data_IF_613624851986
#
_entry.id   IF_613624851986
#
_cell.length_a   1.000
_cell.length_b   1.000
_cell.length_c   1.000
_cell.angle_alpha   90.00
_cell.angle_beta   90.00
_cell.angle_gamma   90.00
#
_symmetry.space_group_name_H-M   'P 1'
#
loop_
_entity.id
_entity.type
_entity.pdbx_description
1 polymer ?
#
# COMPACT_ATOMS: atom_id res chain seq x y z
N UNK A 1 24.33 -32.53 -9.69
CA UNK A 1 24.41 -31.74 -9.01
C UNK A 1 23.02 -31.00 -8.62
N UNK A 2 22.71 -31.14 -7.32
CA UNK A 2 20.54 -31.06 -6.72
C UNK A 2 21.31 -29.38 -6.50
N UNK A 3 20.38 -28.66 -6.63
CA UNK A 3 20.70 -26.74 -6.88
C UNK A 3 20.26 -26.40 -5.33
N UNK A 4 19.66 -27.46 -4.21
CA UNK A 4 19.23 -26.86 -3.43
C UNK A 4 19.97 -26.72 -2.10
N UNK A 5 20.13 -25.19 -1.41
CA UNK A 5 21.55 -24.87 -0.22
C UNK A 5 19.77 -24.56 0.64
N UNK A 6 20.08 -25.05 2.10
CA UNK A 6 18.97 -24.94 2.84
C UNK A 6 19.56 -25.28 4.28
N UNK A 7 18.93 -24.61 5.75
CA UNK A 7 19.13 -24.57 7.14
C UNK A 7 18.11 -24.40 7.61
N UNK A 8 17.37 -24.84 8.92
CA UNK A 8 16.24 -25.34 9.36
C UNK A 8 16.52 -24.62 10.81
N UNK A 9 16.12 -23.61 11.37
CA UNK A 9 15.85 -23.13 12.55
C UNK A 9 14.81 -23.46 13.29
N UNK A 10 15.25 -23.33 14.52
CA UNK A 10 14.36 -24.42 15.39
C UNK A 10 14.48 -23.01 16.33
N UNK A 11 13.43 -22.66 17.17
CA UNK A 11 13.14 -21.99 18.55
C UNK A 11 12.00 -22.36 19.24
N UNK A 12 11.79 -21.47 20.08
CA UNK A 12 10.46 -21.79 21.32
C UNK A 12 9.67 -20.93 20.73
N UNK A 13 8.33 -21.68 20.71
CA UNK A 13 7.21 -20.41 20.58
C UNK A 13 6.83 -19.77 21.64
N UNK A 14 6.82 -20.45 23.01
CA UNK A 14 6.56 -19.90 24.34
C UNK A 14 7.37 -19.46 25.47
N UNK A 15 7.62 -18.86 25.90
CA UNK A 15 9.14 -18.66 27.01
C UNK A 15 8.88 -20.26 28.05
N UNK A 16 7.74 -20.93 28.18
CA UNK A 16 8.01 -22.29 28.99
C UNK A 16 8.08 -22.99 28.19
N UNK A 17 8.51 -23.22 27.20
CA UNK A 17 9.24 -24.23 26.04
C UNK A 17 10.69 -24.93 26.86
N UNK A 18 10.89 -25.77 26.95
CA UNK A 18 12.17 -26.14 27.19
C UNK A 18 13.24 -26.57 25.63
N UNK A 19 12.82 -26.26 24.74
CA UNK A 19 13.57 -26.72 23.29
C UNK A 19 14.62 -25.72 23.77
N UNK A 20 15.74 -26.51 23.12
CA UNK A 20 16.84 -25.29 23.20
C UNK A 20 17.15 -24.57 22.06
N UNK A 21 17.11 -23.71 21.65
CA UNK A 21 17.06 -22.75 19.72
C UNK A 21 18.56 -23.15 19.23
N UNK A 22 18.21 -23.96 17.50
CA UNK A 22 19.66 -23.89 17.61
C UNK A 22 19.26 -24.24 15.40
N UNK A 23 20.28 -23.93 14.88
CA UNK A 23 20.16 -23.87 13.53
C UNK A 23 21.24 -25.39 13.23
N UNK A 24 20.27 -26.20 11.55
CA UNK A 24 20.67 -27.15 11.28
C UNK A 24 20.63 -26.95 10.01
N UNK A 25 21.91 -27.31 9.35
CA UNK A 25 21.69 -27.02 7.66
C UNK A 25 23.23 -27.62 7.00
N UNK A 26 23.16 -27.65 5.93
CA UNK A 26 24.59 -28.02 5.21
C UNK A 26 25.78 -27.04 5.44
N UNK A 27 27.02 -27.34 5.55
CA UNK A 27 27.82 -26.21 6.11
C UNK A 27 28.13 -25.15 5.14
N UNK A 28 27.90 -25.22 3.74
CA UNK A 28 27.45 -24.26 2.84
C UNK A 28 26.59 -23.36 3.18
N UNK A 29 25.57 -24.06 3.71
CA UNK A 29 24.48 -22.72 3.95
C UNK A 29 24.77 -22.27 5.42
N UNK A 30 25.29 -22.59 6.32
CA UNK A 30 25.83 -22.08 7.74
C UNK A 30 26.82 -20.84 7.72
N UNK A 31 27.11 -21.13 6.00
CA UNK A 31 28.24 -19.93 6.20
C UNK A 31 27.76 -18.77 6.11
N UNK A 32 26.33 -18.22 5.45
CA UNK A 32 25.55 -17.38 5.53
C UNK A 32 25.37 -16.53 6.71
N UNK A 33 25.31 -17.05 7.63
CA UNK A 33 25.17 -15.94 8.84
C UNK A 33 26.38 -15.55 9.19
N UNK A 34 27.58 -15.82 9.23
CA UNK A 34 28.74 -15.19 9.49
C UNK A 34 29.24 -14.25 8.14
N UNK A 35 29.00 -14.57 6.93
CA UNK A 35 29.49 -13.91 6.04
C UNK A 35 28.20 -12.80 5.67
N UNK A 36 27.12 -13.18 6.06
CA UNK A 36 25.98 -11.99 4.81
C UNK A 36 25.16 -11.12 6.38
N UNK A 37 25.18 -12.20 7.05
CA UNK A 37 24.14 -11.36 8.26
C UNK A 37 25.48 -10.91 9.60
N UNK A 38 26.69 -11.35 8.97
CA UNK A 38 27.86 -10.79 10.13
C UNK A 38 27.32 -11.13 11.74
N UNK A 39 27.03 -12.33 11.92
CA UNK A 39 26.23 -12.72 12.89
C UNK A 39 26.49 -14.39 13.19
N UNK A 40 27.01 -15.07 14.24
CA UNK A 40 27.26 -16.09 14.23
C UNK A 40 25.50 -17.51 14.32
N UNK A 41 26.03 -18.56 13.83
CA UNK A 41 24.68 -19.21 13.79
C UNK A 41 23.60 -19.51 15.02
N UNK A 42 24.25 -19.55 16.56
CA UNK A 42 24.33 -19.29 17.57
C UNK A 42 23.55 -18.06 18.00
N UNK A 43 23.61 -17.34 17.75
CA UNK A 43 23.29 -15.67 18.23
C UNK A 43 22.05 -15.88 17.42
N UNK A 44 22.17 -16.19 15.56
CA UNK A 44 20.86 -15.82 15.16
C UNK A 44 19.51 -16.70 15.65
N UNK A 45 20.06 -18.47 16.25
CA UNK A 45 19.40 -18.75 16.68
C UNK A 45 18.62 -18.70 17.74
N UNK A 46 19.22 -17.79 18.79
CA UNK A 46 19.16 -17.14 20.09
C UNK A 46 17.93 -15.69 19.80
N UNK A 47 18.06 -14.62 18.60
CA UNK A 47 17.57 -14.03 18.20
C UNK A 47 16.08 -14.40 17.46
N UNK A 48 16.34 -15.15 17.16
CA UNK A 48 15.28 -16.13 16.56
C UNK A 48 14.38 -16.32 17.89
N UNK A 49 14.95 -17.50 18.46
CA UNK A 49 13.89 -18.01 19.50
C UNK A 49 13.34 -16.63 20.65
N UNK A 50 13.84 -15.52 20.89
CA UNK A 50 13.90 -14.39 21.49
C UNK A 50 12.46 -13.29 20.35
N UNK A 51 12.66 -13.61 19.75
CA UNK A 51 11.21 -12.98 18.80
C UNK A 51 10.18 -14.28 18.49
N UNK A 52 10.49 -15.69 18.95
CA UNK A 52 9.57 -16.18 18.34
C UNK A 52 8.64 -16.60 20.38
N UNK A 53 9.29 -16.33 20.95
CA UNK A 53 8.87 -16.11 22.20
C UNK A 53 8.32 -14.97 22.70
N UNK A 54 8.57 -13.59 22.28
CA UNK A 54 8.06 -12.82 22.42
C UNK A 54 7.04 -11.95 21.14
N UNK A 55 6.83 -12.86 20.46
CA UNK A 55 6.50 -12.53 19.54
C UNK A 55 4.46 -11.92 19.80
N UNK A 56 4.26 -12.73 20.82
CA UNK A 56 3.05 -12.24 21.67
C UNK A 56 3.16 -11.21 22.99
N UNK A 57 4.07 -10.77 23.02
CA UNK A 57 4.47 -10.08 24.33
C UNK A 57 4.97 -8.67 23.63
N UNK A 58 5.78 -8.61 22.24
CA UNK A 58 5.54 -7.90 21.02
C UNK A 58 4.26 -7.93 20.81
N UNK A 59 3.62 -7.60 21.39
CA UNK A 59 2.62 -6.53 20.94
C UNK A 59 3.89 -4.90 20.50
N UNK A 60 4.24 -5.33 19.14
CA UNK A 60 4.73 -4.54 18.92
C UNK A 60 4.02 -3.07 19.01
N UNK A 61 4.80 -2.42 20.15
CA UNK A 61 4.09 -1.05 20.05
C UNK A 61 4.70 -0.54 18.44
N UNK A 62 3.25 -1.14 17.06
CA UNK A 62 3.47 -0.47 16.37
C UNK A 62 3.44 0.97 16.36
N UNK A 63 4.01 1.76 16.68
CA UNK A 63 4.07 3.02 16.24
C UNK A 63 2.89 3.29 14.74
N UNK A 64 1.67 4.00 15.48
CA UNK A 64 0.40 4.31 14.17
C UNK A 64 1.16 4.28 13.26
N UNK A 65 2.05 5.37 12.85
CA UNK A 65 2.97 6.00 11.78
C UNK A 65 3.46 4.26 11.18
N UNK A 66 3.68 3.78 11.39
CA UNK A 66 4.14 2.30 10.87
C UNK A 66 3.09 1.55 10.56
N UNK A 67 1.84 1.22 11.12
CA UNK A 67 0.67 0.57 10.92
C UNK A 67 0.21 0.96 9.87
N UNK A 68 0.05 2.61 9.69
CA UNK A 68 -0.30 3.17 8.94
C UNK A 68 0.44 3.12 7.45
N UNK A 69 1.45 3.15 7.45
CA UNK A 69 2.37 3.36 6.05
C UNK A 69 1.77 1.65 5.59
N UNK A 70 2.12 0.68 6.42
CA UNK A 70 2.49 -0.64 6.07
C UNK A 70 0.78 -0.70 5.41
N UNK A 71 -0.26 -0.40 5.97
CA UNK A 71 -1.12 -0.54 5.78
C UNK A 71 -1.62 0.12 4.46
N UNK A 72 -1.25 1.13 4.03
CA UNK A 72 -1.23 2.28 2.72
C UNK A 72 -0.65 1.18 1.90
N UNK A 73 0.34 0.90 1.70
CA UNK A 73 1.63 0.54 0.69
C UNK A 73 0.60 -0.57 0.38
N UNK A 74 -0.03 -1.80 1.59
CA UNK A 74 -0.56 -2.72 0.75
C UNK A 74 -1.52 -2.78 0.18
N UNK A 75 -2.82 -1.77 0.47
CA UNK A 75 -3.80 -1.28 -0.57
C UNK A 75 -3.16 -0.58 -1.76
N UNK A 76 -2.07 0.24 -1.71
CA UNK A 76 -1.94 0.83 -2.77
C UNK A 76 -0.74 0.24 -3.78
N UNK A 77 0.30 -0.72 -3.34
CA UNK A 77 0.55 -1.75 -4.26
C UNK A 77 0.12 -3.20 -4.59
N UNK A 78 -1.26 -3.48 -3.88
CA UNK A 78 -2.36 -4.05 -4.22
C UNK A 78 -3.09 -3.58 -5.56
N UNK A 79 -3.40 -2.45 -5.85
CA UNK A 79 -4.26 -2.01 -6.41
C UNK A 79 -3.27 -1.83 -7.58
N UNK A 80 -2.03 -1.68 -7.68
CA UNK A 80 -0.69 -1.32 -8.81
C UNK A 80 -0.80 -2.37 -9.52
N UNK A 81 -0.73 -4.16 -8.67
CA UNK A 81 -0.35 -5.46 -9.03
C UNK A 81 -1.90 -5.19 -9.82
N UNK A 82 -2.84 -5.43 -9.45
CA UNK A 82 -4.13 -5.76 -10.30
C UNK A 82 -4.24 -5.04 -11.33
N UNK A 83 -3.87 -3.87 -11.58
CA UNK A 83 -4.20 -2.67 -12.68
C UNK A 83 -2.60 -3.11 -13.89
N UNK A 84 -1.75 -3.70 -13.28
CA UNK A 84 -0.47 -3.84 -14.01
C UNK A 84 -0.86 -5.92 -14.43
N UNK A 85 -1.39 -6.45 -13.51
CA UNK A 85 -2.12 -7.91 -14.10
C UNK A 85 -3.15 -7.64 -15.59
N UNK A 86 -4.05 -6.73 -15.63
CA UNK A 86 -4.85 -6.42 -16.79
C UNK A 86 -3.73 -6.31 -17.98
N UNK A 87 -2.70 -5.71 -18.12
CA UNK A 87 -1.46 -5.27 -18.95
C UNK A 87 -1.31 -6.55 -19.93
N UNK A 88 -1.32 -7.73 -19.20
CA UNK A 88 -0.07 -8.87 -19.60
C UNK A 88 -1.51 -10.23 -20.03
N UNK A 89 -2.65 -10.06 -19.48
CA UNK A 89 -3.43 -10.70 -20.42
C UNK A 89 -3.86 -11.15 -22.12
N UNK A 90 -3.34 -11.98 -22.56
CA UNK A 90 -2.95 -12.04 -24.35
C UNK A 90 -4.16 -11.67 -25.06
N UNK A 91 -5.31 -11.27 -24.83
CA UNK A 91 -6.34 -11.49 -25.39
C UNK A 91 -7.21 -10.28 -25.27
N UNK A 92 -7.03 -9.04 -25.07
CA UNK A 92 -7.91 -7.79 -24.91
C UNK A 92 -7.01 -6.07 -25.53
N UNK A 93 -7.15 -6.04 -26.90
CA UNK A 93 -6.74 -4.93 -27.07
C UNK A 93 -7.41 -3.95 -27.19
N UNK A 94 -8.50 -3.81 -26.56
CA UNK A 94 -9.69 -2.51 -26.34
C UNK A 94 -9.34 -1.89 -24.43
N UNK A 95 -8.08 -2.94 -23.80
CA UNK A 95 -7.98 -1.85 -22.43
C UNK A 95 -6.63 -1.32 -22.93
N UNK A 96 -5.95 -1.63 -23.89
CA UNK A 96 -4.67 -0.77 -24.85
C UNK A 96 -5.34 0.94 -24.68
N UNK A 97 -6.25 1.35 -25.54
CA UNK A 97 -6.34 2.72 -25.50
C UNK A 97 -6.92 3.45 -24.16
N UNK A 98 -7.85 2.38 -23.11
CA UNK A 98 -7.65 3.33 -22.03
C UNK A 98 -6.51 3.38 -20.76
N UNK A 99 -4.85 2.87 -21.53
CA UNK A 99 -3.91 2.72 -20.88
C UNK A 99 -2.38 3.92 -21.59
N UNK A 100 -2.78 3.84 -22.81
CA UNK A 100 -1.37 4.57 -23.80
C UNK A 100 -1.50 6.21 -23.34
N UNK A 101 -3.24 6.52 -22.85
CA UNK A 101 -3.49 8.10 -22.55
C UNK A 101 -2.90 8.47 -20.95
N UNK A 102 -2.49 7.49 -20.59
CA UNK A 102 -2.37 7.69 -19.01
C UNK A 102 -0.55 7.64 -18.27
N UNK A 103 -0.41 8.64 -18.75
CA UNK A 103 1.26 9.37 -18.06
C UNK A 103 2.05 8.63 -17.17
N UNK A 104 2.69 7.31 -17.74
CA UNK A 104 3.50 6.63 -17.10
C UNK A 104 4.14 7.54 -16.16
N UNK A 105 4.48 7.40 -14.80
CA UNK A 105 4.99 7.37 -13.33
C UNK A 105 3.47 8.05 -12.59
N UNK A 106 2.40 8.00 -12.47
CA UNK A 106 1.59 8.54 -11.49
C UNK A 106 1.45 7.25 -10.62
N UNK A 107 1.52 6.67 -9.44
CA UNK A 107 0.52 6.08 -8.55
C UNK A 107 -0.98 6.07 -8.79
N UNK A 108 -1.28 5.56 -8.72
CA UNK A 108 -3.18 5.34 -8.74
C UNK A 108 -3.16 5.79 -7.03
N UNK A 109 -3.44 6.75 -6.74
CA UNK A 109 -3.95 6.92 -5.34
C UNK A 109 -5.55 6.30 -5.34
N UNK A 110 -5.92 5.62 -4.22
CA UNK A 110 -7.28 5.47 -4.21
C UNK A 110 -8.19 6.01 -3.62
N UNK A 111 -9.22 6.79 -3.93
CA UNK A 111 -10.14 7.61 -3.74
C UNK A 111 -11.22 6.97 -2.99
N UNK A 112 -11.43 7.50 -1.63
CA UNK A 112 -12.00 6.92 -0.82
C UNK A 112 -13.19 7.22 -0.74
N UNK A 113 -13.57 8.89 -0.94
CA UNK A 113 -14.95 9.75 -0.58
C UNK A 113 -15.32 9.52 -2.11
N UNK A 114 -14.59 9.01 -3.68
CA UNK A 114 -15.41 8.63 -4.60
C UNK A 114 -15.22 7.45 -4.79
N UNK A 115 -15.51 6.84 -3.75
CA UNK A 115 -15.24 5.27 -4.18
C UNK A 115 -15.88 4.49 -5.20
N UNK A 116 -17.15 4.70 -5.48
CA UNK A 116 -17.89 3.57 -6.48
C UNK A 116 -17.35 4.46 -7.56
N UNK A 117 -17.18 5.95 -7.75
CA UNK A 117 -16.91 6.19 -9.12
C UNK A 117 -15.09 5.75 -9.69
N UNK A 118 -14.45 5.70 -8.37
CA UNK A 118 -12.86 5.17 -8.84
C UNK A 118 -13.14 3.43 -9.01
N UNK A 119 -13.92 3.00 -8.45
CA UNK A 119 -14.00 1.79 -8.60
C UNK A 119 -14.84 1.18 -9.92
N UNK A 120 -15.41 1.99 -10.84
CA UNK A 120 -16.02 1.98 -12.06
C UNK A 120 -14.47 2.25 -12.92
N UNK A 121 -14.24 3.28 -12.72
CA UNK A 121 -12.67 4.01 -13.45
C UNK A 121 -11.69 2.86 -13.50
N UNK A 122 -11.36 1.93 -12.70
CA UNK A 122 -10.54 1.10 -13.01
C UNK A 122 -11.01 -0.50 -13.01
N UNK A 123 -12.01 -0.63 -12.57
CA UNK A 123 -12.76 -1.84 -12.22
C UNK A 123 -12.27 -2.96 -11.66
N UNK A 124 -11.78 -2.55 -10.37
CA UNK A 124 -11.63 -3.12 -9.00
C UNK A 124 -11.97 -2.78 -7.84
N UNK A 125 -12.79 -3.64 -7.31
CA UNK A 125 -13.47 -3.30 -5.57
C UNK A 125 -12.55 -4.24 -4.47
N UNK A 126 -11.83 -3.41 -3.56
CA UNK A 126 -11.50 -3.42 -2.13
C UNK A 126 -12.62 -4.37 -0.94
N UNK A 127 -12.30 -6.08 -1.54
CA UNK A 127 -13.29 -6.76 -1.13
C UNK A 127 -12.76 -6.93 0.93
N UNK A 128 -14.15 -7.49 1.49
CA UNK A 128 -13.04 -7.78 2.81
C UNK A 128 -12.78 -6.80 3.39
N UNK A 129 -13.32 -5.41 3.45
CA UNK A 129 -13.09 -4.28 4.33
C UNK A 129 -13.61 -5.35 6.03
N UNK A 130 -12.70 -4.91 6.62
CA UNK A 130 -13.13 -5.33 8.31
C UNK A 130 -14.41 -4.62 8.69
N UNK A 131 -15.68 -5.33 8.94
CA UNK A 131 -16.85 -4.43 9.69
C UNK A 131 -16.99 -3.98 10.89
N UNK A 132 -15.92 -4.11 11.56
CA UNK A 132 -15.21 -3.47 12.74
C UNK A 132 -14.83 -2.02 12.69
N UNK A 133 -14.11 -1.53 10.92
CA UNK A 133 -13.67 -0.30 10.95
C UNK A 133 -14.64 0.19 9.69
N UNK A 134 -14.63 1.64 10.02
CA UNK A 134 -14.96 2.48 8.86
C UNK A 134 -13.94 2.52 7.68
N UNK A 135 -14.93 2.08 6.75
CA UNK A 135 -14.58 2.66 5.31
C UNK A 135 -14.34 3.83 5.22
N UNK A 136 -12.64 4.15 5.37
CA UNK A 136 -11.19 5.65 5.48
C UNK A 136 -10.75 5.59 5.00
N UNK A 137 -9.63 6.39 4.73
CA UNK A 137 -8.45 6.54 4.43
C UNK A 137 -7.77 5.84 5.59
N UNK A 138 -6.77 5.06 5.26
CA UNK A 138 -5.72 4.66 6.57
C UNK A 138 -5.08 5.73 7.48
N UNK A 139 -5.14 6.90 6.74
CA UNK A 139 -4.73 8.20 7.37
C UNK A 139 -5.71 9.14 8.49
N UNK A 140 -6.71 8.75 8.23
CA UNK A 140 -8.17 9.31 8.53
C UNK A 140 -8.47 8.27 9.95
N UNK A 141 -7.78 7.14 10.17
CA UNK A 141 -8.22 6.02 11.19
C UNK A 141 -7.29 6.22 12.39
N UNK A 142 -7.53 7.20 13.12
CA UNK A 142 -6.60 8.00 14.04
C UNK A 142 -5.84 7.23 15.51
N UNK A 143 -5.79 5.84 15.77
CA UNK A 143 -5.84 5.33 16.67
C UNK A 143 -5.28 3.36 15.82
N UNK A 144 -4.41 3.50 17.08
CA UNK A 144 -3.53 2.03 16.58
C UNK A 144 -4.64 0.77 16.36
N UNK A 145 -5.83 0.73 17.56
CA UNK A 145 -6.76 -0.02 17.97
C UNK A 145 -7.44 0.00 16.35
N UNK A 146 -8.15 1.00 16.00
CA UNK A 146 -8.57 1.17 14.90
C UNK A 146 -8.15 0.26 13.60
N UNK A 147 -7.03 0.73 13.72
CA UNK A 147 -5.70 0.13 12.42
C UNK A 147 -4.88 -1.44 11.81
N UNK A 148 -5.38 -1.40 13.25
CA UNK A 148 -4.52 -3.26 13.60
C UNK A 148 -5.76 -4.16 12.92
N UNK A 149 -7.19 -4.33 12.80
CA UNK A 149 -7.91 -4.95 12.22
C UNK A 149 -8.20 -4.80 10.73
N UNK A 150 -7.98 -3.78 10.28
CA UNK A 150 -7.55 -3.47 8.83
C UNK A 150 -6.05 -4.61 8.63
N UNK A 151 -5.17 -4.37 9.13
CA UNK A 151 -3.57 -4.47 9.30
C UNK A 151 -3.99 -5.88 8.78
N UNK A 152 -4.12 -6.96 9.96
CA UNK A 152 -4.86 -8.36 10.14
C UNK A 152 -5.41 -8.74 9.01
N UNK A 153 -6.24 -7.72 8.17
CA UNK A 153 -7.46 -8.42 7.51
C UNK A 153 -6.41 -8.42 5.84
N UNK A 154 -5.57 -7.62 6.03
CA UNK A 154 -4.79 -7.10 4.48
C UNK A 154 -3.75 -7.92 4.27
N UNK A 155 -2.91 -8.60 5.75
CA UNK A 155 -2.26 -9.84 6.02
C UNK A 155 -2.92 -10.80 5.59
N UNK A 156 -3.62 -11.35 6.18
CA UNK A 156 -4.37 -12.46 5.88
C UNK A 156 -4.87 -12.65 4.67
N UNK A 157 -4.93 -11.73 4.12
CA UNK A 157 -5.18 -11.39 2.58
C UNK A 157 -6.70 -11.69 2.39
N UNK A 158 -7.71 -11.92 3.64
CA UNK A 158 -9.42 -11.63 3.55
C UNK A 158 -9.88 -10.29 3.15
N UNK A 159 -8.77 -9.22 2.95
CA UNK A 159 -9.11 -7.95 2.68
C UNK A 159 -8.10 -7.70 1.02
N UNK A 160 -8.41 -7.72 -0.10
CA UNK A 160 -7.68 -7.56 -1.53
C UNK A 160 -8.68 -7.26 -2.52
N UNK A 161 -7.88 -6.55 -3.38
CA UNK A 161 -8.35 -6.23 -4.62
C UNK A 161 -8.74 -7.43 -5.61
N UNK A 162 -10.31 -7.21 -5.64
CA UNK A 162 -10.91 -8.38 -6.71
C UNK A 162 -11.60 -7.53 -8.05
N UNK A 163 -11.45 -8.38 -9.27
CA UNK A 163 -11.63 -7.56 -10.33
C UNK A 163 -13.34 -7.45 -10.57
N UNK A 164 -13.77 -5.95 -10.87
CA UNK A 164 -15.37 -5.84 -10.52
C UNK A 164 -16.04 -6.90 -10.92
N UNK A 165 -17.26 -7.50 -11.35
CA UNK A 165 -18.02 -8.72 -12.18
C UNK A 165 -19.20 -7.44 -12.65
N UNK A 166 -19.42 -8.28 -14.37
CA UNK A 166 -20.13 -6.87 -14.91
C UNK A 166 -21.48 -6.72 -14.41
N UNK A 167 -21.70 -7.54 -13.46
CA UNK A 167 -23.67 -7.24 -12.85
C UNK A 167 -23.45 -5.89 -11.97
N UNK A 168 -22.55 -6.41 -11.15
CA UNK A 168 -22.26 -5.50 -10.00
C UNK A 168 -21.51 -3.80 -10.51
N UNK A 169 -21.03 -4.31 -11.41
CA UNK A 169 -20.57 -2.71 -12.42
C UNK A 169 -21.74 -1.97 -13.13
N UNK A 170 -22.83 -2.69 -13.52
CA UNK A 170 -24.01 -2.12 -13.80
C UNK A 170 -25.07 -1.70 -12.48
N UNK A 171 -24.67 -2.49 -12.00
CA UNK A 171 -25.67 -1.81 -10.38
C UNK A 171 -25.27 -0.46 -10.07
N UNK A 172 -23.93 -0.46 -9.43
CA UNK A 172 -23.39 0.78 -9.38
C UNK A 172 -22.94 2.10 -10.12
N UNK A 173 -22.98 1.93 -11.31
CA UNK A 173 -23.22 2.77 -12.74
C UNK A 173 -24.90 2.83 -12.69
N UNK A 174 -25.53 2.69 -12.40
CA UNK A 174 -27.07 2.86 -12.04
C UNK A 174 -27.91 4.00 -10.45
N UNK A 175 -27.16 3.45 -9.97
CA UNK A 175 -26.96 3.86 -8.57
C UNK A 175 -26.26 5.93 -8.54
N UNK A 176 -25.29 5.73 -9.46
CA UNK A 176 -24.66 7.14 -9.77
C UNK A 176 -25.84 7.78 -10.80
N UNK A 177 -25.83 9.18 -10.10
CA UNK A 177 -26.52 10.26 -10.57
C UNK A 177 -25.62 10.95 -11.94
N UNK A 178 -25.96 10.67 -13.06
CA UNK A 178 -25.65 10.77 -14.84
C UNK A 178 -25.20 12.17 -14.47
N UNK A 179 -23.64 12.51 -14.66
CA UNK A 179 -22.98 13.88 -14.72
C UNK A 179 -23.70 14.87 -15.68
N UNK A 180 -23.87 15.83 -15.13
CA UNK A 180 -24.22 16.94 -16.01
C UNK A 180 -23.08 16.97 -17.29
N UNK A 181 -23.56 16.55 -18.31
CA UNK A 181 -23.00 16.57 -19.69
C UNK A 181 -22.35 18.56 -19.25
N UNK A 182 -20.73 18.13 -19.26
CA UNK A 182 -20.11 19.24 -19.51
C UNK A 182 -20.15 19.75 -21.06
N UNK A 183 -21.15 20.88 -21.42
CA UNK A 183 -20.99 20.96 -22.97
C UNK A 183 -20.00 22.28 -23.10
N UNK A 184 -18.92 21.62 -24.30
CA UNK A 184 -17.48 22.66 -24.33
C UNK A 184 -17.83 23.96 -24.90
N UNK A 185 -18.04 24.80 -24.28
CA UNK A 185 -17.84 26.09 -24.81
C UNK A 185 -15.98 26.89 -24.61
N UNK A 186 -15.72 26.77 -25.71
CA UNK A 186 -15.25 27.73 -26.80
C UNK A 186 -13.45 28.43 -25.40
N UNK A 187 -12.40 27.78 -26.34
CA UNK A 187 -11.32 28.82 -25.95
C UNK A 187 -11.07 30.48 -25.97
N UNK A 188 -10.59 30.64 -24.92
CA UNK A 188 -9.42 32.13 -25.13
C UNK A 188 -8.90 32.12 -24.19
N UNK A 189 -7.43 32.49 -24.30
CA UNK A 189 -6.57 33.13 -24.97
C UNK A 189 -5.63 33.89 -24.44
N UNK A 190 -4.17 33.70 -24.25
CA UNK A 190 -3.47 34.17 -23.80
C UNK A 190 -3.34 35.40 -22.61
N UNK A 191 -2.74 35.83 -22.09
CA UNK A 191 -0.74 35.87 -22.09
C UNK A 191 -0.31 35.66 -20.94
N UNK A 192 1.14 35.77 -21.20
CA UNK A 192 2.65 35.53 -20.49
C UNK A 192 2.40 36.96 -19.93
N UNK A 193 3.19 37.78 -19.05
CA UNK A 193 4.04 38.97 -18.76
C UNK A 193 4.97 38.64 -17.68
N UNK A 194 6.19 38.33 -18.17
CA UNK A 194 7.25 38.00 -17.01
C UNK A 194 7.72 39.96 -16.40
N UNK A 195 7.74 40.28 -15.35
CA UNK A 195 8.80 41.40 -14.81
C UNK A 195 9.02 41.87 -13.53
N UNK A 196 10.06 40.82 -12.86
CA UNK A 196 10.54 42.03 -11.63
C UNK A 196 10.64 43.40 -12.33
N UNK A 197 10.71 44.17 -11.50
CA UNK A 197 11.61 45.34 -11.12
C UNK A 197 11.21 45.72 -9.43
N UNK A 198 12.57 45.77 -8.98
CA UNK A 198 12.49 46.25 -7.73
C UNK A 198 12.57 48.28 -7.87
N UNK A 199 12.33 48.39 -6.55
CA UNK A 199 12.88 50.02 -6.52
C UNK A 199 12.19 51.34 -6.71
N UNK A 200 11.67 52.09 -6.47
CA UNK A 200 12.40 53.16 -5.92
C UNK A 200 11.54 54.02 -4.57
N UNK A 201 11.92 54.31 -3.24
CA UNK A 201 11.96 55.34 -2.37
C UNK A 201 10.30 56.75 -2.47
N UNK A 202 10.65 57.22 -1.02
CA UNK A 202 10.19 58.43 -1.07
C UNK A 202 8.96 59.64 -1.46
N UNK A 203 7.79 60.33 -0.53
CA UNK A 203 8.20 60.88 0.88
C UNK A 203 6.91 61.62 0.39
N UNK A 204 6.94 62.11 2.37
CA UNK A 204 6.08 63.43 2.55
C UNK A 204 4.49 63.47 2.43
N UNK A 205 3.89 63.55 4.10
CA UNK A 205 3.33 64.26 4.28
C UNK A 205 1.85 64.55 3.95
N UNK A 206 0.67 64.86 4.26
CA UNK A 206 0.35 65.37 5.96
C UNK A 206 -0.60 65.30 6.36
N UNK A 207 -0.84 65.65 7.55
CA UNK A 207 -2.79 66.29 8.09
C UNK A 207 -3.56 65.21 8.37
N UNK A 208 -4.46 64.89 10.15
CA UNK A 208 -4.13 65.39 11.11
C UNK A 208 -3.46 64.97 12.43
#
# INVERSE_FOLDING_TARGET
RTGVLAFLTIGRSDVNDTIRPLVVGAPEAMEYFPRVLHTTNEQFALRFDNWGCNKDAVGVDVSYSRLRRECTMMITNGLGKCLLSTIFHPLSLTCLHCIIERKVNKRVEMRYKDYDRFILDHGFELQGWPESVEFMCPSDLGTVERLRPLYDALISGSCRWERLTPEKRKEIEAALPSKPKKTSGKKSGKAASSKRKRDDNNDDNEVD
#
